data_IF_006022299780
#
_entry.id   IF_006022299780
#
_cell.length_a   1.000
_cell.length_b   1.000
_cell.length_c   1.000
_cell.angle_alpha   90.00
_cell.angle_beta   90.00
_cell.angle_gamma   90.00
#
_symmetry.space_group_name_H-M   'P 1'
#
loop_
_entity.id
_entity.type
_entity.pdbx_description
1 polymer ?
#
# COMPACT_ATOMS: atom_id res chain seq x y z
N UNK A 1 1.13 -6.37 -32.64
CA UNK A 1 2.10 -7.76 -32.11
C UNK A 1 2.68 -7.17 -30.95
N UNK A 2 3.18 -7.67 -29.91
CA UNK A 2 4.08 -7.41 -28.67
C UNK A 2 4.87 -6.33 -28.61
N UNK A 3 5.29 -5.96 -29.56
CA UNK A 3 5.80 -4.92 -30.38
C UNK A 3 5.43 -3.35 -29.89
N UNK A 4 4.38 -3.59 -30.11
CA UNK A 4 3.33 -2.66 -29.72
C UNK A 4 3.66 -2.00 -28.14
N UNK A 5 3.47 -2.35 -27.44
CA UNK A 5 3.44 -2.75 -25.65
C UNK A 5 4.19 -2.05 -25.15
N UNK A 6 5.98 -2.46 -25.59
CA UNK A 6 7.20 -1.83 -25.22
C UNK A 6 7.16 -0.56 -25.87
N UNK A 7 6.46 -0.07 -27.31
CA UNK A 7 6.94 1.46 -27.09
C UNK A 7 5.60 1.70 -26.95
N UNK A 8 4.34 1.47 -26.75
CA UNK A 8 3.26 2.42 -26.09
C UNK A 8 2.88 2.71 -24.75
N UNK A 9 3.43 1.85 -23.81
CA UNK A 9 3.53 1.88 -22.54
C UNK A 9 4.85 2.48 -22.10
N UNK A 10 6.06 2.92 -22.82
CA UNK A 10 7.49 3.04 -22.48
C UNK A 10 8.00 1.92 -21.44
N UNK A 11 7.81 0.74 -21.83
CA UNK A 11 8.17 -0.22 -20.81
C UNK A 11 9.90 -0.52 -20.90
N UNK A 12 10.37 0.17 -21.51
CA UNK A 12 12.07 -0.11 -21.61
C UNK A 12 12.35 1.23 -21.73
N UNK A 13 13.72 2.04 -21.80
CA UNK A 13 14.91 2.42 -22.25
C UNK A 13 15.91 1.93 -22.70
N UNK A 14 16.47 3.05 -23.77
CA UNK A 14 18.14 2.60 -23.88
C UNK A 14 18.92 2.44 -22.20
N UNK A 15 19.61 1.61 -22.59
CA UNK A 15 20.53 1.53 -20.75
C UNK A 15 19.74 1.10 -19.92
N UNK A 16 18.57 0.50 -20.82
CA UNK A 16 18.06 -0.42 -19.02
C UNK A 16 18.41 -1.86 -19.42
N UNK A 17 18.09 -3.02 -17.79
CA UNK A 17 18.72 -3.67 -17.96
C UNK A 17 17.15 -4.68 -17.43
N UNK A 18 16.86 -5.60 -18.47
CA UNK A 18 15.99 -6.51 -18.43
C UNK A 18 15.95 -7.54 -18.12
N UNK A 19 15.21 -8.36 -16.55
CA UNK A 19 15.34 -9.34 -16.29
C UNK A 19 14.24 -10.23 -16.44
N UNK A 20 14.21 -11.36 -17.46
CA UNK A 20 13.03 -11.57 -18.41
C UNK A 20 12.44 -12.87 -17.77
N UNK A 21 11.51 -13.32 -16.68
CA UNK A 21 11.00 -14.44 -16.34
C UNK A 21 10.72 -15.56 -17.40
N UNK A 22 11.54 -16.92 -17.38
CA UNK A 22 11.90 -17.77 -17.87
C UNK A 22 11.82 -19.21 -17.35
N UNK A 23 10.18 -19.62 -18.03
CA UNK A 23 9.67 -21.16 -17.41
C UNK A 23 9.51 -22.06 -18.43
N UNK A 24 10.03 -22.01 -19.56
CA UNK A 24 10.42 -22.86 -20.50
C UNK A 24 8.77 -22.88 -21.24
N UNK A 25 7.99 -22.28 -21.10
CA UNK A 25 6.65 -22.43 -21.48
C UNK A 25 6.35 -21.30 -22.70
N UNK A 26 5.63 -21.61 -23.87
CA UNK A 26 5.53 -20.50 -25.15
C UNK A 26 5.34 -19.50 -24.52
N UNK A 27 4.71 -19.05 -23.93
CA UNK A 27 4.73 -17.56 -23.48
C UNK A 27 5.99 -17.10 -23.26
N UNK A 28 6.67 -17.98 -22.24
CA UNK A 28 8.35 -16.97 -21.66
C UNK A 28 9.13 -17.59 -22.74
N UNK A 29 9.15 -18.48 -23.10
CA UNK A 29 10.02 -18.82 -24.66
C UNK A 29 9.83 -17.51 -25.54
N UNK A 30 8.07 -17.19 -26.06
CA UNK A 30 8.27 -16.13 -26.88
C UNK A 30 8.75 -14.29 -26.48
N UNK A 31 8.87 -14.23 -25.05
CA UNK A 31 8.86 -13.18 -24.41
C UNK A 31 10.64 -12.98 -24.50
N UNK A 32 11.46 -14.15 -24.01
CA UNK A 32 12.36 -14.13 -23.79
C UNK A 32 13.50 -13.44 -25.32
N UNK A 33 12.89 -14.21 -26.36
CA UNK A 33 13.24 -14.55 -27.45
C UNK A 33 12.69 -13.01 -28.41
N UNK A 34 11.68 -12.34 -28.23
CA UNK A 34 11.54 -10.86 -28.13
C UNK A 34 12.05 -9.92 -27.64
N UNK A 35 12.34 -9.67 -26.39
CA UNK A 35 12.87 -8.99 -25.55
C UNK A 35 14.46 -9.23 -26.29
N UNK A 36 15.23 -10.46 -26.44
CA UNK A 36 16.55 -9.96 -27.00
C UNK A 36 16.49 -9.80 -28.43
N UNK A 37 15.87 -9.93 -29.24
CA UNK A 37 15.75 -8.99 -30.40
C UNK A 37 15.94 -7.58 -30.31
N UNK A 38 14.47 -7.27 -29.48
CA UNK A 38 14.24 -5.90 -29.51
C UNK A 38 15.83 -5.06 -28.66
N UNK A 39 16.80 -5.55 -27.92
CA UNK A 39 17.61 -5.07 -26.97
C UNK A 39 18.62 -4.88 -27.96
N UNK A 40 19.04 -5.59 -29.03
CA UNK A 40 19.99 -5.45 -30.08
C UNK A 40 19.47 -3.66 -30.66
N UNK A 41 18.10 -3.66 -30.98
CA UNK A 41 17.69 -2.76 -31.90
C UNK A 41 17.93 -1.55 -30.91
N UNK A 42 16.75 -1.26 -29.64
CA UNK A 42 16.88 -0.26 -28.61
C UNK A 42 17.76 -0.11 -27.74
N UNK A 43 19.23 -1.02 -27.58
CA UNK A 43 20.34 -0.19 -26.90
C UNK A 43 20.16 -0.76 -25.35
N UNK A 44 19.12 -1.92 -24.79
CA UNK A 44 18.87 -1.67 -23.74
C UNK A 44 19.83 -3.90 -23.37
N UNK A 45 19.89 -4.34 -22.48
CA UNK A 45 20.28 -5.64 -22.04
C UNK A 45 19.51 -6.42 -21.49
N UNK A 46 19.49 -7.88 -21.48
CA UNK A 46 18.43 -8.75 -21.51
C UNK A 46 19.21 -10.20 -20.40
N UNK A 47 18.95 -10.08 -19.61
CA UNK A 47 19.29 -11.86 -19.14
C UNK A 47 17.45 -12.49 -18.62
N UNK A 48 17.66 -13.95 -18.94
CA UNK A 48 16.32 -14.45 -18.22
C UNK A 48 17.36 -15.38 -16.97
N UNK A 49 15.57 -15.63 -16.10
CA UNK A 49 15.87 -16.28 -14.91
C UNK A 49 14.53 -17.46 -15.07
N UNK A 50 15.06 -18.64 -14.76
CA UNK A 50 14.31 -19.95 -14.34
C UNK A 50 14.11 -20.44 -13.04
N UNK A 51 13.06 -20.22 -12.70
CA UNK A 51 13.03 -20.86 -11.52
C UNK A 51 12.20 -22.57 -11.49
N UNK A 52 12.70 -23.18 -10.77
CA UNK A 52 12.00 -25.06 -9.99
C UNK A 52 11.44 -24.88 -9.44
N UNK A 53 10.37 -25.36 -9.50
CA UNK A 53 9.41 -25.46 -7.94
C UNK A 53 9.39 -26.43 -7.20
N UNK A 54 10.52 -27.76 -7.70
CA UNK A 54 10.90 -29.11 -7.26
C UNK A 54 10.09 -30.02 -6.83
N UNK A 55 8.54 -29.91 -7.70
CA UNK A 55 7.61 -30.83 -7.98
C UNK A 55 7.74 -31.93 -8.81
N UNK A 56 8.61 -31.53 -9.59
CA UNK A 56 8.59 -32.90 -10.78
C UNK A 56 10.16 -33.19 -11.04
N UNK A 57 10.94 -33.83 -10.85
CA UNK A 57 12.82 -33.76 -10.92
C UNK A 57 13.16 -34.23 -12.20
N UNK A 58 12.21 -34.91 -12.88
CA UNK A 58 12.41 -35.69 -14.81
C UNK A 58 12.36 -34.14 -15.62
N UNK A 59 10.90 -33.64 -14.87
CA UNK A 59 10.68 -32.17 -16.38
C UNK A 59 11.88 -31.12 -16.12
N UNK A 60 11.99 -31.05 -14.57
CA UNK A 60 12.27 -30.37 -14.34
C UNK A 60 13.73 -29.75 -14.78
N UNK A 61 14.62 -30.87 -14.64
CA UNK A 61 15.44 -31.04 -16.17
C UNK A 61 15.54 -30.72 -17.56
N UNK A 62 14.94 -30.83 -17.87
CA UNK A 62 14.34 -31.13 -19.61
C UNK A 62 13.97 -29.49 -19.48
N UNK A 63 13.09 -28.78 -18.72
CA UNK A 63 13.17 -27.47 -18.95
C UNK A 63 13.98 -26.45 -18.28
N UNK A 64 15.00 -26.78 -17.77
CA UNK A 64 16.22 -26.18 -17.24
C UNK A 64 17.10 -26.70 -18.58
N UNK A 65 17.19 -27.38 -19.25
CA UNK A 65 17.92 -27.73 -20.53
C UNK A 65 17.59 -26.66 -21.41
N UNK A 66 16.11 -26.58 -21.78
CA UNK A 66 15.21 -25.84 -23.02
C UNK A 66 15.63 -24.36 -22.40
N UNK A 67 15.85 -24.18 -21.34
CA UNK A 67 16.23 -23.04 -20.97
C UNK A 67 17.16 -22.21 -21.40
N UNK A 68 18.24 -23.20 -21.23
CA UNK A 68 19.54 -23.06 -21.33
C UNK A 68 20.30 -22.75 -23.00
N UNK A 69 19.77 -23.88 -23.41
CA UNK A 69 19.59 -23.82 -25.19
C UNK A 69 18.98 -22.65 -26.00
N UNK A 70 18.03 -21.99 -25.24
CA UNK A 70 17.58 -21.13 -25.65
C UNK A 70 18.53 -19.56 -25.19
N UNK A 71 18.86 -19.42 -23.89
CA UNK A 71 19.82 -18.25 -23.76
C UNK A 71 20.87 -18.16 -24.49
N UNK A 72 21.71 -19.72 -24.50
CA UNK A 72 22.94 -19.70 -25.01
C UNK A 72 22.73 -19.50 -26.83
N UNK A 73 21.54 -19.67 -27.26
CA UNK A 73 21.17 -19.01 -28.66
C UNK A 73 21.07 -18.02 -29.08
N UNK A 74 20.80 -17.23 -27.94
CA UNK A 74 20.64 -15.45 -28.08
C UNK A 74 21.84 -14.92 -27.27
N UNK A 75 22.85 -15.46 -26.77
CA UNK A 75 23.82 -14.49 -26.13
C UNK A 75 23.54 -13.97 -24.86
N UNK A 76 22.83 -14.78 -23.95
CA UNK A 76 21.98 -14.13 -22.85
C UNK A 76 22.61 -14.93 -21.67
N UNK A 77 22.69 -14.22 -20.20
CA UNK A 77 22.97 -15.00 -19.05
C UNK A 77 21.54 -15.47 -18.74
N UNK A 78 21.55 -16.82 -18.23
CA UNK A 78 20.60 -17.41 -17.32
C UNK A 78 20.72 -17.49 -16.11
N UNK A 79 19.61 -17.11 -15.38
CA UNK A 79 19.97 -17.59 -13.84
C UNK A 79 18.92 -18.20 -13.56
N UNK A 80 19.87 -19.51 -12.55
CA UNK A 80 18.77 -20.55 -12.43
C UNK A 80 18.79 -20.33 -10.79
N UNK A 81 17.02 -20.46 -10.61
CA UNK A 81 16.78 -20.65 -8.59
C UNK A 81 16.12 -21.99 -8.41
N UNK A 82 16.12 -22.88 -7.21
CA UNK A 82 15.27 -23.79 -7.25
C UNK A 82 14.44 -23.69 -5.91
N UNK A 83 13.31 -23.94 -5.54
CA UNK A 83 12.50 -23.94 -4.12
C UNK A 83 11.74 -25.04 -3.83
N UNK A 84 11.55 -25.47 -2.38
CA UNK A 84 10.68 -26.95 -1.97
C UNK A 84 9.78 -25.63 -1.74
N UNK A 85 8.51 -26.00 -3.08
CA UNK A 85 7.34 -25.23 -3.14
C UNK A 85 6.74 -26.29 -2.03
N UNK A 86 6.57 -27.79 -1.77
CA UNK A 86 5.45 -28.68 -1.24
C UNK A 86 6.09 -27.75 0.21
N UNK A 87 7.24 -27.56 0.81
CA UNK A 87 7.70 -27.70 2.00
C UNK A 87 6.88 -26.59 2.24
N UNK A 88 7.31 -25.26 1.39
CA UNK A 88 6.66 -23.52 2.01
C UNK A 88 5.72 -23.72 1.65
N UNK A 89 4.32 -24.40 0.94
CA UNK A 89 2.95 -24.39 1.64
C UNK A 89 2.89 -25.23 3.14
N UNK A 90 3.28 -25.98 3.18
CA UNK A 90 3.01 -26.65 4.59
C UNK A 90 3.48 -25.78 5.82
N UNK A 91 4.29 -25.14 5.36
CA UNK A 91 4.92 -24.24 6.70
C UNK A 91 4.52 -22.65 6.79
N UNK A 92 3.68 -22.29 5.63
CA UNK A 92 2.76 -20.95 5.78
C UNK A 92 1.38 -21.14 5.76
N UNK A 93 0.77 -22.46 5.40
CA UNK A 93 -0.84 -22.91 5.49
C UNK A 93 -1.14 -22.52 4.42
N UNK A 94 -0.50 -22.28 3.50
CA UNK A 94 -1.04 -22.01 1.81
C UNK A 94 -1.43 -22.43 0.92
N UNK A 95 -1.96 -22.34 -0.39
CA UNK A 95 -1.99 -23.43 -1.61
C UNK A 95 -0.79 -23.50 -2.15
N UNK A 96 -0.12 -24.77 -2.85
CA UNK A 96 0.89 -24.51 -3.52
C UNK A 96 0.87 -23.89 -4.78
N UNK A 97 -0.27 -23.86 -5.41
CA UNK A 97 -0.04 -22.84 -6.64
C UNK A 97 0.17 -21.17 -5.72
N UNK A 98 -0.18 -20.81 -4.92
CA UNK A 98 0.05 -19.46 -3.86
C UNK A 98 1.48 -19.28 -3.28
N UNK A 99 2.40 -20.83 -3.08
CA UNK A 99 3.31 -20.91 -2.68
C UNK A 99 4.45 -21.01 -3.59
N UNK A 100 3.97 -21.53 -5.07
CA UNK A 100 5.00 -21.34 -5.90
C UNK A 100 5.18 -19.59 -6.27
N UNK A 101 4.06 -19.49 -6.73
CA UNK A 101 4.22 -17.86 -6.79
C UNK A 101 4.93 -17.41 -6.03
N UNK A 102 4.54 -16.94 -4.54
CA UNK A 102 5.62 -16.10 -4.04
C UNK A 102 6.80 -16.46 -3.92
N UNK A 103 7.31 -18.13 -3.94
CA UNK A 103 8.97 -18.19 -4.19
C UNK A 103 9.15 -17.99 -5.73
N UNK A 104 8.92 -17.96 -6.41
CA UNK A 104 9.03 -17.44 -7.80
C UNK A 104 9.35 -16.32 -7.76
N UNK A 105 8.44 -15.62 -7.45
CA UNK A 105 8.66 -14.13 -7.29
C UNK A 105 10.02 -13.12 -6.62
N UNK A 106 10.17 -14.15 -5.03
CA UNK A 106 11.18 -13.48 -4.39
C UNK A 106 12.54 -13.73 -5.21
N UNK A 107 12.78 -14.55 -5.57
CA UNK A 107 14.01 -15.55 -6.73
C UNK A 107 13.78 -14.50 -7.61
N UNK A 108 13.05 -14.18 -8.22
CA UNK A 108 13.00 -13.23 -9.36
C UNK A 108 13.62 -12.01 -9.07
N UNK A 109 12.95 -10.94 -7.80
CA UNK A 109 13.02 -10.03 -7.32
C UNK A 109 14.80 -10.02 -7.09
N UNK A 110 14.90 -10.96 -5.88
CA UNK A 110 16.33 -11.42 -5.36
C UNK A 110 17.45 -11.43 -6.66
N UNK A 111 16.95 -11.86 -7.77
CA UNK A 111 18.13 -11.99 -9.08
C UNK A 111 18.40 -10.75 -9.63
N UNK A 112 16.76 -10.24 -10.07
CA UNK A 112 16.85 -8.41 -10.56
C UNK A 112 17.98 -7.88 -9.31
N UNK A 113 17.95 -7.55 -8.18
CA UNK A 113 18.27 -6.82 -7.22
C UNK A 113 20.10 -6.97 -7.69
N UNK A 114 20.52 -8.10 -7.54
CA UNK A 114 22.25 -8.77 -7.99
C UNK A 114 22.02 -8.48 -9.24
N UNK A 115 21.36 -8.75 -9.99
CA UNK A 115 21.88 -8.42 -11.41
C UNK A 115 21.96 -6.87 -11.83
N UNK A 116 21.50 -5.73 -11.03
CA UNK A 116 20.94 -4.65 -11.15
C UNK A 116 19.85 -4.23 -12.23
N UNK A 117 19.02 -5.47 -12.47
CA UNK A 117 17.71 -4.74 -13.61
C UNK A 117 17.17 -3.83 -13.03
N UNK A 118 17.03 -2.72 -13.90
CA UNK A 118 15.80 -1.90 -13.88
C UNK A 118 14.40 -2.19 -14.23
N UNK A 119 13.90 -3.53 -14.21
CA UNK A 119 12.65 -3.93 -15.03
C UNK A 119 12.74 -5.73 -14.68
N UNK A 120 11.68 -6.30 -14.52
CA UNK A 120 11.63 -7.37 -14.29
C UNK A 120 10.37 -8.28 -15.81
N UNK A 121 10.77 -8.71 -16.92
CA UNK A 121 9.70 -8.69 -17.81
C UNK A 121 9.07 -10.53 -17.58
N UNK A 122 7.43 -10.54 -17.58
CA UNK A 122 6.52 -11.54 -17.35
C UNK A 122 6.11 -11.58 -18.62
N UNK A 123 5.97 -13.27 -18.80
CA UNK A 123 5.17 -13.56 -20.46
C UNK A 123 3.59 -13.86 -20.34
N UNK A 124 3.29 -12.91 -19.04
CA UNK A 124 1.65 -12.19 -19.44
C UNK A 124 0.94 -11.58 -20.68
N UNK A 125 -0.11 -12.12 -20.90
CA UNK A 125 -0.47 -11.84 -22.35
C UNK A 125 -1.78 -11.76 -22.51
N UNK A 126 -2.52 -11.47 -23.39
CA UNK A 126 -4.16 -10.46 -23.31
C UNK A 126 -5.09 -11.44 -22.11
N UNK A 127 -5.12 -12.43 -22.76
CA UNK A 127 -6.40 -13.21 -22.13
C UNK A 127 -6.06 -13.52 -20.91
N UNK A 128 -4.94 -13.31 -20.42
CA UNK A 128 -4.34 -13.46 -19.00
C UNK A 128 -5.28 -12.27 -18.20
N UNK A 129 -4.80 -10.92 -19.17
CA UNK A 129 -5.48 -9.90 -18.33
C UNK A 129 -6.92 -9.89 -18.50
N UNK A 130 -7.89 -11.13 -19.32
CA UNK A 130 -9.07 -10.64 -19.30
C UNK A 130 -9.68 -11.43 -18.42
N UNK A 131 -8.81 -12.82 -18.13
CA UNK A 131 -9.30 -13.60 -17.43
C UNK A 131 -8.95 -12.98 -15.76
N UNK A 132 -7.96 -11.77 -15.33
CA UNK A 132 -8.03 -11.49 -14.17
C UNK A 132 -9.22 -10.67 -13.61
N UNK A 133 -9.30 -9.67 -15.01
CA UNK A 133 -10.64 -8.51 -14.62
C UNK A 133 -11.93 -9.29 -14.36
N UNK A 134 -12.32 -10.37 -14.87
CA UNK A 134 -13.64 -10.79 -15.00
C UNK A 134 -13.29 -11.66 -13.45
N UNK A 135 -12.37 -12.69 -13.23
CA UNK A 135 -12.32 -12.82 -11.67
C UNK A 135 -12.40 -11.71 -10.81
N UNK A 136 -11.78 -10.71 -10.88
CA UNK A 136 -12.11 -9.83 -10.22
C UNK A 136 -13.69 -9.43 -10.20
N UNK A 137 -13.85 -8.96 -11.23
CA UNK A 137 -15.59 -9.05 -11.30
C UNK A 137 -16.78 -9.61 -10.32
N UNK A 138 -16.30 -11.25 -10.66
CA UNK A 138 -17.04 -12.01 -9.65
C UNK A 138 -17.11 -11.75 -8.41
N UNK A 139 -15.70 -11.75 -7.99
CA UNK A 139 -15.70 -11.70 -6.41
C UNK A 139 -16.09 -10.03 -5.60
N UNK A 140 -16.52 -9.28 -6.74
CA UNK A 140 -16.82 -7.91 -6.39
C UNK A 140 -15.40 -7.16 -6.10
N UNK A 141 -15.21 -5.90 -6.59
CA UNK A 141 -13.96 -5.33 -6.64
C UNK A 141 -14.31 -4.09 -7.35
N UNK A 142 -13.81 -3.22 -6.64
CA UNK A 142 -13.23 -1.39 -6.80
C UNK A 142 -12.29 -1.29 -7.83
N UNK A 143 -12.00 0.05 -8.42
CA UNK A 143 -11.60 0.26 -9.48
C UNK A 143 -9.96 0.13 -9.39
N UNK A 144 -9.40 -0.58 -8.85
CA UNK A 144 -8.14 -1.10 -8.96
C UNK A 144 -8.16 -2.62 -9.68
N UNK A 145 -8.76 -3.43 -8.95
CA UNK A 145 -9.56 -4.71 -9.93
C UNK A 145 -10.07 -4.37 -10.81
N UNK A 146 -10.26 -3.65 -11.19
CA UNK A 146 -10.97 -3.64 -12.55
C UNK A 146 -9.41 -3.06 -13.93
N UNK A 147 -8.37 -3.18 -13.01
CA UNK A 147 -7.31 -2.88 -14.42
C UNK A 147 -6.65 -4.69 -15.04
N UNK A 148 -7.12 -5.68 -14.51
CA UNK A 148 -6.55 -6.65 -14.73
C UNK A 148 -5.58 -7.22 -14.69
N UNK A 149 -4.51 -6.97 -15.62
CA UNK A 149 -3.33 -7.18 -15.65
C UNK A 149 -2.53 -6.11 -16.29
N UNK A 150 -1.46 -5.09 -15.23
CA UNK A 150 -1.32 -3.88 -15.88
C UNK A 150 -0.24 -3.85 -16.52
N UNK A 151 0.45 -3.22 -18.04
CA UNK A 151 1.23 -3.21 -18.55
C UNK A 151 2.34 -3.17 -17.64
N UNK A 152 2.64 -2.07 -16.56
CA UNK A 152 3.60 -1.61 -15.58
C UNK A 152 3.05 -1.83 -14.42
N UNK A 153 3.55 -2.74 -13.50
CA UNK A 153 3.45 -2.52 -12.18
C UNK A 153 4.60 -2.25 -11.02
N UNK A 154 5.20 -0.98 -10.56
CA UNK A 154 6.38 -0.92 -10.41
C UNK A 154 7.62 -1.53 -11.19
N UNK A 155 8.40 -2.15 -11.05
CA UNK A 155 9.75 -2.97 -12.02
C UNK A 155 9.29 -3.59 -12.67
N UNK A 156 8.22 -4.61 -12.35
CA UNK A 156 7.40 -5.83 -13.15
C UNK A 156 6.98 -4.92 -14.30
N UNK A 157 7.62 -5.55 -15.56
CA UNK A 157 6.58 -5.43 -17.04
C UNK A 157 6.28 -6.37 -17.19
N UNK A 158 5.41 -5.70 -18.79
CA UNK A 158 4.18 -7.00 -19.39
C UNK A 158 4.54 -6.78 -20.62
N UNK A 159 5.83 -7.40 -21.48
CA UNK A 159 5.56 -6.51 -23.11
C UNK A 159 4.58 -7.68 -24.05
N UNK A 160 4.46 -8.57 -23.26
CA UNK A 160 3.23 -9.75 -24.09
C UNK A 160 1.98 -8.83 -23.79
N UNK A 161 1.80 -8.15 -22.98
CA UNK A 161 -0.04 -7.78 -22.53
C UNK A 161 -0.87 -7.58 -23.85
N UNK A 162 -0.40 -7.29 -24.75
CA UNK A 162 -1.65 -6.81 -25.75
C UNK A 162 -1.45 -8.35 -27.08
N UNK A 163 -0.55 -8.62 -26.83
CA UNK A 163 -0.80 -9.96 -28.07
C UNK A 163 -1.16 -11.01 -27.45
N UNK A 164 -2.30 -11.78 -28.57
CA UNK A 164 -2.96 -12.91 -27.92
C UNK A 164 -2.33 -14.02 -28.07
N UNK A 165 -2.87 -15.38 -27.22
CA UNK A 165 -2.49 -16.42 -27.25
C UNK A 165 -2.04 -16.90 -29.43
N UNK A 166 -2.75 -16.64 -29.44
CA UNK A 166 -2.51 -17.23 -30.98
C UNK A 166 -1.36 -16.79 -31.78
N UNK A 167 -0.99 -15.30 -31.60
CA UNK A 167 0.05 -15.15 -31.99
C UNK A 167 1.38 -14.98 -31.46
N UNK A 168 1.36 -15.45 -30.22
CA UNK A 168 2.30 -16.14 -29.63
C UNK A 168 3.33 -17.46 -30.32
N UNK A 169 1.52 -18.25 -30.36
CA UNK A 169 2.16 -19.38 -30.88
C UNK A 169 2.93 -19.64 -32.47
N UNK A 170 1.81 -18.71 -32.95
CA UNK A 170 1.98 -18.32 -34.57
C UNK A 170 3.78 -17.79 -34.42
N UNK A 171 4.34 -16.79 -34.02
CA UNK A 171 6.03 -16.05 -32.92
C UNK A 171 6.71 -17.31 -33.13
N UNK A 172 6.16 -17.97 -32.05
CA UNK A 172 7.63 -19.44 -31.49
C UNK A 172 7.40 -20.49 -33.13
N UNK A 173 6.04 -20.70 -34.15
CA UNK A 173 6.37 -21.31 -35.20
C UNK A 173 7.08 -21.04 -35.88
N UNK A 174 7.11 -19.76 -36.63
CA UNK A 174 7.76 -19.05 -37.37
C UNK A 174 9.45 -18.71 -37.27
N UNK A 175 9.58 -18.18 -35.29
CA UNK A 175 10.84 -18.57 -35.45
C UNK A 175 11.82 -19.62 -34.66
N UNK A 176 10.93 -20.79 -34.92
CA UNK A 176 11.33 -22.12 -34.75
C UNK A 176 12.02 -22.82 -33.55
N UNK A 177 11.20 -22.08 -32.33
CA UNK A 177 11.72 -22.29 -30.80
C UNK A 177 10.60 -23.29 -30.30
N UNK A 178 11.69 -24.25 -29.68
CA UNK A 178 11.37 -24.93 -28.77
C UNK A 178 10.79 -24.52 -27.57
N UNK A 179 9.65 -25.19 -27.38
CA UNK A 179 8.99 -25.31 -25.15
C UNK A 179 8.72 -26.13 -24.93
N UNK A 180 8.60 -26.32 -23.71
CA UNK A 180 7.77 -27.02 -22.88
C UNK A 180 6.34 -27.25 -22.85
N UNK A 181 5.74 -27.81 -23.19
CA UNK A 181 4.10 -27.56 -23.09
C UNK A 181 3.98 -28.81 -21.63
N UNK A 182 3.34 -27.62 -20.70
CA UNK A 182 2.55 -28.61 -19.54
C UNK A 182 1.83 -28.85 -19.33
N UNK A 183 0.63 -30.45 -19.94
CA UNK A 183 -0.20 -30.49 -19.61
C UNK A 183 -1.04 -30.20 -18.17
N UNK A 184 -0.54 -29.50 -17.66
CA UNK A 184 -1.01 -29.38 -16.55
C UNK A 184 -1.79 -27.67 -16.30
N UNK A 185 -1.56 -27.18 -16.93
CA UNK A 185 -1.85 -25.76 -17.32
C UNK A 185 -3.41 -25.62 -17.56
N UNK A 186 -3.94 -26.94 -17.84
CA UNK A 186 -5.30 -28.06 -18.23
C UNK A 186 -6.50 -28.59 -17.05
N UNK A 187 -5.27 -28.86 -16.52
CA UNK A 187 -6.03 -29.84 -15.60
C UNK A 187 -5.96 -29.30 -13.94
N UNK A 188 -5.99 -28.45 -13.51
CA UNK A 188 -5.86 -27.88 -12.28
C UNK A 188 -7.77 -27.43 -12.18
N UNK A 189 -7.81 -27.89 -10.81
CA UNK A 189 -9.13 -27.66 -10.42
C UNK A 189 -9.79 -26.07 -9.68
N UNK A 190 -8.97 -25.29 -9.82
CA UNK A 190 -8.51 -24.10 -9.64
C UNK A 190 -9.42 -23.27 -10.87
N UNK A 191 -10.13 -21.62 -10.19
CA UNK A 191 -10.85 -21.36 -10.34
C UNK A 191 -10.36 -20.93 -11.52
N UNK A 192 -9.24 -20.65 -11.71
CA UNK A 192 -9.14 -19.80 -13.39
C UNK A 192 -8.70 -20.64 -14.42
N UNK A 193 -8.30 -21.90 -13.85
CA UNK A 193 -8.75 -22.74 -14.67
C UNK A 193 -10.07 -23.15 -15.05
N UNK A 194 -11.00 -23.45 -14.02
CA UNK A 194 -12.82 -23.31 -14.84
C UNK A 194 -12.70 -22.69 -15.94
N UNK A 195 -12.53 -21.50 -15.11
CA UNK A 195 -13.21 -20.11 -16.18
C UNK A 195 -12.03 -20.10 -17.54
N UNK A 196 -11.00 -20.56 -18.07
CA UNK A 196 -10.16 -20.79 -19.36
C UNK A 196 -11.25 -22.26 -19.87
N UNK A 197 -11.95 -23.30 -19.18
CA UNK A 197 -12.18 -24.65 -20.06
C UNK A 197 -13.53 -24.31 -19.77
N UNK A 198 -14.84 -23.38 -19.03
CA UNK A 198 -16.32 -23.27 -18.60
C UNK A 198 -16.36 -21.81 -19.41
N UNK A 199 -15.93 -20.89 -18.96
CA UNK A 199 -16.53 -19.55 -18.70
C UNK A 199 -15.94 -18.80 -20.00
N UNK A 200 -15.08 -19.23 -20.79
CA UNK A 200 -14.54 -18.63 -22.03
C UNK A 200 -14.91 -18.77 -22.93
N UNK A 201 -14.94 -20.25 -23.39
CA UNK A 201 -15.90 -20.64 -24.71
C UNK A 201 -17.27 -20.41 -24.39
N UNK A 202 -17.73 -20.47 -23.36
CA UNK A 202 -19.14 -19.95 -23.38
C UNK A 202 -19.37 -18.15 -24.42
N UNK A 203 -18.48 -16.82 -23.67
CA UNK A 203 -18.28 -16.02 -23.65
C UNK A 203 -18.16 -15.58 -25.10
N UNK A 204 -16.88 -16.45 -25.72
CA UNK A 204 -16.35 -16.33 -27.22
C UNK A 204 -17.71 -16.89 -28.00
N UNK A 205 -18.56 -17.87 -27.85
CA UNK A 205 -19.67 -18.40 -28.37
C UNK A 205 -21.10 -17.25 -28.36
N UNK A 206 -20.98 -16.41 -27.63
CA UNK A 206 -21.61 -14.98 -27.73
C UNK A 206 -20.96 -13.92 -28.44
N UNK A 207 -19.66 -13.42 -28.44
CA UNK A 207 -18.76 -12.68 -29.19
C UNK A 207 -17.51 -13.50 -28.90
N UNK A 208 -16.86 -13.73 -30.60
CA UNK A 208 -15.41 -13.79 -30.73
C UNK A 208 -14.43 -13.51 -30.22
N UNK A 209 -14.58 -11.91 -29.56
CA UNK A 209 -14.06 -11.24 -29.37
C UNK A 209 -14.37 -10.71 -28.07
N UNK A 210 -14.60 -11.55 -27.12
CA UNK A 210 -14.89 -11.14 -25.95
C UNK A 210 -13.60 -10.89 -24.78
N UNK A 211 -12.55 -11.82 -24.95
CA UNK A 211 -11.98 -12.19 -24.45
C UNK A 211 -11.06 -10.13 -24.60
N UNK A 212 -10.80 -10.02 -26.01
CA UNK A 212 -10.25 -9.16 -26.46
C UNK A 212 -10.71 -7.96 -25.81
N UNK A 213 -12.28 -7.61 -25.82
CA UNK A 213 -13.07 -6.38 -25.13
C UNK A 213 -12.34 -6.67 -23.57
N UNK A 214 -12.56 -7.80 -22.84
CA UNK A 214 -12.60 -7.82 -21.70
C UNK A 214 -10.94 -7.15 -21.41
N UNK A 215 -9.53 -7.67 -22.17
CA UNK A 215 -8.67 -7.28 -22.08
C UNK A 215 -8.47 -5.51 -22.41
N UNK A 216 -8.80 -5.18 -23.76
CA UNK A 216 -9.17 -3.64 -23.57
C UNK A 216 -9.87 -2.78 -22.54
N UNK A 217 -10.85 -3.32 -21.82
CA UNK A 217 -11.39 -2.70 -21.17
C UNK A 217 -10.64 -2.19 -19.26
N UNK A 218 -9.73 -3.53 -19.54
CA UNK A 218 -8.95 -3.42 -18.16
C UNK A 218 -7.75 -2.83 -18.36
N UNK A 219 -7.25 -2.67 -19.69
CA UNK A 219 -6.15 -1.65 -20.05
C UNK A 219 -6.86 -0.31 -20.17
N UNK A 220 -8.03 -0.07 -20.14
CA UNK A 220 -8.54 1.22 -20.38
C UNK A 220 -8.66 2.13 -18.76
N UNK A 221 -8.62 1.03 -18.34
CA UNK A 221 -9.03 1.26 -16.80
C UNK A 221 -7.94 1.36 -15.80
N UNK A 222 -6.62 1.21 -16.60
CA UNK A 222 -5.48 1.16 -15.59
C UNK A 222 -4.57 2.26 -16.64
N UNK A 223 -5.10 3.00 -18.02
CA UNK A 223 -4.60 4.05 -17.96
C UNK A 223 -5.18 5.44 -17.75
N UNK A 224 -6.34 5.16 -16.94
CA UNK A 224 -6.94 6.04 -16.50
C UNK A 224 -6.64 6.48 -15.41
N UNK A 225 -6.44 5.21 -14.73
CA UNK A 225 -5.72 5.17 -13.75
C UNK A 225 -4.17 5.89 -13.44
N UNK A 226 -3.20 5.70 -14.11
CA UNK A 226 -2.06 5.59 -14.07
C UNK A 226 -2.11 7.57 -14.68
N UNK A 227 -2.75 7.49 -15.67
CA UNK A 227 -3.19 9.31 -15.98
C UNK A 227 -3.28 10.03 -14.53
N UNK A 228 -4.00 9.47 -13.57
CA UNK A 228 -4.76 10.07 -12.13
C UNK A 228 -3.42 10.21 -11.07
N UNK A 229 -2.79 9.22 -11.75
CA UNK A 229 -1.74 8.99 -10.47
C UNK A 229 -0.19 9.97 -11.13
N UNK A 230 -0.20 10.29 -12.42
CA UNK A 230 1.38 10.71 -12.83
C UNK A 230 0.97 12.63 -12.78
N UNK A 231 -0.79 12.70 -12.81
CA UNK A 231 -1.26 13.79 -12.53
C UNK A 231 -1.09 14.02 -11.34
N UNK A 232 -1.28 13.73 -10.02
CA UNK A 232 -1.15 13.58 -8.58
C UNK A 232 0.41 13.58 -7.98
N UNK A 233 0.93 12.90 -8.91
CA UNK A 233 2.24 13.12 -8.39
C UNK A 233 2.85 14.70 -9.03
N UNK A 234 2.50 15.24 -10.00
CA UNK A 234 3.26 16.50 -10.32
C UNK A 234 1.98 17.61 -9.68
N UNK A 235 1.34 17.16 -8.66
CA UNK A 235 0.83 18.29 -8.15
C UNK A 235 1.26 17.92 -6.80
N UNK A 236 2.09 17.07 -6.09
CA UNK A 236 3.05 16.96 -4.89
C UNK A 236 4.84 16.95 -5.02
N UNK A 237 4.87 17.42 -6.31
CA UNK A 237 6.46 17.72 -6.79
C UNK A 237 7.31 18.52 -5.61
N UNK A 238 6.49 19.28 -5.41
CA UNK A 238 7.41 20.84 -4.77
C UNK A 238 7.03 20.77 -3.29
N UNK A 239 6.85 19.67 -2.39
CA UNK A 239 6.78 19.16 -1.19
C UNK A 239 5.59 19.97 -0.26
N UNK A 240 5.24 21.27 -0.80
CA UNK A 240 3.41 21.82 -0.47
C UNK A 240 2.66 21.57 -1.71
N UNK A 241 1.81 21.56 -1.43
CA UNK A 241 0.71 21.14 -2.46
C UNK A 241 -0.11 22.25 -2.76
N UNK A 242 -0.38 23.40 -4.52
CA UNK A 242 -0.73 24.40 -4.91
C UNK A 242 -2.17 24.44 -5.16
N UNK A 243 -2.47 25.15 -4.30
CA UNK A 243 -4.45 25.16 -3.90
C UNK A 243 -4.61 25.60 -5.42
N UNK A 244 -3.97 26.32 -5.86
CA UNK A 244 -4.68 26.67 -7.26
C UNK A 244 -4.93 25.78 -8.58
N UNK A 245 -3.85 24.70 -8.19
CA UNK A 245 -3.57 23.54 -9.40
C UNK A 245 -4.60 22.62 -8.44
N UNK A 246 -4.83 22.36 -7.46
CA UNK A 246 -5.50 21.19 -7.05
C UNK A 246 -6.74 21.23 -7.13
N UNK A 247 -7.17 22.43 -6.93
CA UNK A 247 -8.75 23.24 -7.56
C UNK A 247 -8.96 22.77 -8.70
N UNK A 248 -7.96 23.15 -9.82
CA UNK A 248 -8.30 22.96 -10.91
C UNK A 248 -8.43 21.13 -11.87
N UNK A 249 -7.35 20.57 -10.76
CA UNK A 249 -7.34 19.01 -11.11
C UNK A 249 -8.52 18.43 -10.98
N UNK A 250 -8.70 17.07 -11.54
CA UNK A 250 -9.90 16.27 -11.11
C UNK A 250 -9.61 15.95 -9.46
N UNK A 251 -10.82 15.77 -9.40
CA UNK A 251 -10.86 15.65 -7.85
C UNK A 251 -9.86 14.56 -7.27
N UNK A 252 -10.25 13.40 -8.29
CA UNK A 252 -9.73 11.99 -7.72
C UNK A 252 -8.06 12.13 -7.61
N UNK A 253 -7.47 12.74 -8.69
CA UNK A 253 -5.75 12.84 -8.39
C UNK A 253 -5.45 13.92 -7.47
N UNK A 254 -6.42 15.12 -7.39
CA UNK A 254 -6.25 16.08 -5.60
C UNK A 254 -6.52 15.39 -4.63
N UNK A 255 -7.07 14.11 -4.36
CA UNK A 255 -7.42 13.70 -3.21
C UNK A 255 -6.02 12.59 -3.20
N UNK A 256 -5.67 11.91 -4.36
CA UNK A 256 -4.20 11.61 -4.18
C UNK A 256 -3.21 11.71 -3.79
N UNK A 257 -3.35 13.05 -4.72
CA UNK A 257 -1.67 14.06 -3.92
C UNK A 257 -1.88 14.51 -2.85
N UNK A 258 -3.35 14.88 -2.02
CA UNK A 258 -3.35 15.07 -0.42
C UNK A 258 -2.74 13.73 0.47
N UNK A 259 -3.44 12.51 0.25
CA UNK A 259 -3.36 11.12 0.26
C UNK A 259 -1.87 10.78 0.52
N UNK A 260 -0.77 11.72 -0.71
CA UNK A 260 0.61 11.12 -0.76
C UNK A 260 1.14 11.78 0.25
N UNK A 261 0.98 13.67 0.13
CA UNK A 261 1.62 14.28 1.42
C UNK A 261 1.08 13.44 2.43
N UNK A 262 -0.16 13.00 2.60
CA UNK A 262 -0.01 12.62 4.00
C UNK A 262 0.07 11.82 4.63
N UNK A 263 0.96 10.41 3.75
CA UNK A 263 1.24 9.37 4.02
C UNK A 263 2.82 9.73 4.44
N UNK A 264 3.37 10.90 3.25
CA UNK A 264 5.17 11.42 3.47
C UNK A 264 5.14 11.95 4.83
N UNK A 265 4.48 12.93 5.19
CA UNK A 265 4.47 13.27 6.68
C UNK A 265 3.78 12.22 7.52
N UNK A 266 4.18 11.16 7.61
CA UNK A 266 3.60 9.73 8.51
C UNK A 266 2.88 10.00 8.73
N UNK A 267 1.27 10.67 8.53
CA UNK A 267 -0.18 10.74 8.91
C UNK A 267 -0.68 9.47 8.49
N UNK A 268 -2.04 8.81 8.85
CA UNK A 268 -2.65 8.08 8.79
C UNK A 268 -3.22 8.36 7.32
N UNK A 269 -4.14 7.09 7.24
CA UNK A 269 -5.22 7.18 5.89
C UNK A 269 -6.26 8.37 5.85
N UNK A 270 -6.83 8.76 5.02
CA UNK A 270 -7.91 9.80 5.07
C UNK A 270 -9.03 9.86 4.89
N UNK A 271 -9.92 9.64 5.76
CA UNK A 271 -11.41 9.09 5.07
C UNK A 271 -11.99 10.28 4.59
N UNK A 272 -12.97 10.21 3.72
CA UNK A 272 -14.33 11.03 2.98
C UNK A 272 -14.41 12.45 3.82
N UNK A 273 -14.55 12.42 5.34
CA UNK A 273 -15.10 13.35 6.07
C UNK A 273 -13.98 14.53 5.75
N UNK A 274 -12.60 13.85 6.07
CA UNK A 274 -11.14 14.95 6.45
C UNK A 274 -10.61 15.61 4.73
N UNK A 275 -11.17 14.68 4.03
CA UNK A 275 -10.79 15.17 2.31
C UNK A 275 -11.66 16.38 2.01
N UNK A 276 -13.21 16.19 2.36
CA UNK A 276 -14.30 17.66 2.64
C UNK A 276 -13.36 18.38 3.40
N UNK A 277 -13.42 17.99 4.87
CA UNK A 277 -12.65 19.36 5.29
C UNK A 277 -11.38 19.94 4.57
N UNK A 278 -10.31 18.99 4.02
CA UNK A 278 -9.34 20.02 2.98
C UNK A 278 -9.78 20.42 1.89
N UNK A 279 -10.63 20.01 1.00
CA UNK A 279 -11.18 21.02 0.37
C UNK A 279 -12.15 22.48 0.46
N UNK A 280 -12.60 22.47 1.79
CA UNK A 280 -13.53 23.29 2.94
C UNK A 280 -12.10 24.49 2.90
N UNK A 281 -11.00 23.71 3.61
CA UNK A 281 -9.90 24.41 3.63
C UNK A 281 -9.52 25.19 2.52
N UNK A 282 -9.03 24.59 1.44
CA UNK A 282 -8.87 25.10 0.29
C UNK A 282 -9.89 26.22 -0.65
N UNK A 283 -10.82 26.05 -0.41
CA UNK A 283 -11.92 26.46 -1.13
C UNK A 283 -12.63 27.96 -0.02
N UNK A 284 -12.00 27.83 0.94
CA UNK A 284 -12.51 28.90 2.46
C UNK A 284 -11.61 29.87 1.74
N UNK A 285 -12.76 31.46 2.18
CA UNK A 285 -12.12 32.91 1.60
C UNK A 285 -10.87 33.19 2.47
N UNK A 286 -10.66 33.00 3.83
CA UNK A 286 -9.89 32.92 4.88
C UNK A 286 -7.88 32.48 4.07
N UNK A 287 -7.48 33.41 4.03
CA UNK A 287 -5.73 33.14 3.40
C UNK A 287 -4.80 32.08 4.36
N UNK A 288 -5.00 31.85 5.68
CA UNK A 288 -5.03 31.13 6.28
C UNK A 288 -5.64 30.44 6.93
N UNK A 289 -5.31 28.99 7.63
CA UNK A 289 -6.37 27.98 8.81
C UNK A 289 -5.64 26.31 8.33
N UNK A 290 -5.97 25.96 9.72
CA UNK A 290 -5.23 24.60 9.66
C UNK A 290 -6.16 23.69 10.26
N UNK A 291 -6.10 22.37 9.63
CA UNK A 291 -7.26 21.01 10.41
C UNK A 291 -6.75 19.98 10.55
N UNK A 292 -6.75 19.52 12.00
CA UNK A 292 -5.67 18.26 12.26
C UNK A 292 -6.39 17.32 11.80
N UNK A 293 -5.31 16.24 11.35
CA UNK A 293 -6.01 15.08 10.56
C UNK A 293 -5.27 14.13 11.22
N UNK A 294 -5.74 12.47 10.73
CA UNK A 294 -4.92 11.55 12.01
C UNK A 294 -3.54 11.54 11.95
N UNK A 295 -2.95 11.56 12.84
CA UNK A 295 -1.39 11.19 13.10
C UNK A 295 -0.42 12.71 12.03
N UNK A 296 -1.54 13.54 11.78
CA UNK A 296 -0.62 15.01 10.79
C UNK A 296 -1.51 16.43 11.29
N UNK A 297 -0.97 17.35 10.74
CA UNK A 297 -2.01 18.41 10.38
C UNK A 297 -1.42 19.22 9.12
N UNK A 298 -2.81 19.62 8.21
CA UNK A 298 -2.92 20.22 7.51
C UNK A 298 -2.98 21.40 7.69
N UNK A 299 -2.04 22.57 6.83
CA UNK A 299 -1.97 24.25 7.37
C UNK A 299 -1.93 24.66 5.72
N UNK A 300 -2.89 25.53 5.76
CA UNK A 300 -3.19 26.76 4.74
C UNK A 300 -2.65 27.35 4.84
N UNK A 301 -1.53 28.12 3.69
CA UNK A 301 -1.05 29.25 3.84
C UNK A 301 -0.55 30.14 2.44
N UNK A 302 -1.78 30.87 2.58
CA UNK A 302 -2.18 31.62 0.82
C UNK A 302 -2.79 30.98 -0.04
N UNK A 303 -2.33 30.30 -0.96
CA UNK A 303 -2.17 29.56 -1.93
C UNK A 303 -1.29 28.27 -2.00
N UNK A 304 -0.94 27.80 -0.37
CA UNK A 304 -0.13 26.75 -0.47
C UNK A 304 -0.81 25.68 0.64
N UNK A 305 -0.79 24.53 0.53
CA UNK A 305 -1.37 23.19 1.33
C UNK A 305 -0.59 22.51 1.89
N UNK A 306 0.49 22.91 2.79
CA UNK A 306 1.30 21.86 3.93
C UNK A 306 0.68 20.98 4.86
N UNK A 307 1.54 19.78 4.70
CA UNK A 307 1.16 18.63 5.59
C UNK A 307 2.94 18.30 6.64
N UNK A 308 2.03 18.08 7.94
CA UNK A 308 3.03 18.54 9.02
C UNK A 308 2.83 17.56 9.97
N UNK A 309 3.47 16.56 10.36
CA UNK A 309 3.92 15.15 11.58
C UNK A 309 3.24 15.96 12.65
N UNK A 310 2.27 15.74 13.29
CA UNK A 310 1.74 15.96 14.42
C UNK A 310 2.48 14.69 15.50
N UNK A 311 3.84 15.52 15.89
CA UNK A 311 4.39 14.26 17.07
C UNK A 311 3.30 14.81 18.06
N UNK A 312 3.72 13.38 18.63
CA UNK A 312 2.99 13.17 19.90
C UNK A 312 3.41 13.72 21.35
N UNK A 313 2.52 14.93 21.48
CA UNK A 313 3.01 15.59 22.37
C UNK A 313 3.65 14.56 24.29
N UNK A 314 4.94 14.80 24.52
CA UNK A 314 4.95 13.32 25.13
C UNK A 314 4.46 13.77 26.66
N UNK A 315 3.94 13.00 27.03
CA UNK A 315 3.09 12.61 28.11
C UNK A 315 4.50 13.43 29.66
N UNK A 316 3.53 14.43 30.31
CA UNK A 316 4.64 15.16 31.19
C UNK A 316 5.11 13.55 32.22
N UNK A 317 5.95 14.11 32.91
CA UNK A 317 6.86 13.30 33.93
C UNK A 317 5.85 13.56 34.92
N UNK A 318 5.26 12.41 35.66
CA UNK A 318 4.50 12.38 37.34
C UNK A 318 5.47 13.38 38.01
N UNK A 319 4.54 14.15 39.10
CA UNK A 319 5.05 14.53 39.93
C UNK A 319 4.82 14.61 40.96
N UNK A 320 5.03 14.75 42.18
CA UNK A 320 4.60 14.34 43.74
C UNK A 320 4.88 16.10 44.48
N UNK A 321 3.63 16.19 44.70
CA UNK A 321 3.40 17.86 45.52
C UNK A 321 3.23 17.78 47.52
N UNK A 322 3.69 17.83 47.77
CA UNK A 322 3.47 18.10 49.48
C UNK A 322 2.84 19.90 49.78
N UNK A 323 2.02 19.61 51.01
CA UNK A 323 1.09 20.96 51.31
C UNK A 323 1.69 22.40 51.25
N UNK A 324 1.55 22.86 50.21
CA UNK A 324 2.12 24.57 50.11
C UNK A 324 2.74 24.29 48.78
N UNK A 325 3.33 23.16 48.08
CA UNK A 325 4.02 23.43 47.05
C UNK A 325 3.48 23.39 45.43
N UNK A 326 4.46 23.93 44.66
CA UNK A 326 3.14 24.35 43.18
C UNK A 326 4.38 23.58 42.30
N UNK A 327 4.24 22.96 41.21
CA UNK A 327 4.56 22.07 40.24
C UNK A 327 4.04 22.07 38.97
N UNK A 328 4.88 21.71 38.13
CA UNK A 328 4.23 22.00 36.38
C UNK A 328 4.17 20.67 36.38
N UNK A 329 3.00 20.65 35.11
CA UNK A 329 2.93 19.46 34.35
C UNK A 329 2.46 19.77 32.99
N UNK A 330 3.47 19.61 32.30
CA UNK A 330 3.01 20.21 30.90
C UNK A 330 2.96 21.42 30.62
N UNK A 331 1.84 21.68 29.97
CA UNK A 331 0.98 23.42 29.79
C UNK A 331 0.06 23.80 31.50
N UNK A 332 0.01 22.87 32.48
CA UNK A 332 -0.56 22.76 34.19
C UNK A 332 0.19 23.73 34.61
N UNK A 333 0.24 24.23 35.36
CA UNK A 333 0.48 24.62 36.80
C UNK A 333 -0.55 23.96 38.15
N UNK A 334 0.11 23.14 39.19
CA UNK A 334 -0.77 22.69 40.05
C UNK A 334 -0.30 23.01 41.76
N UNK A 335 -1.08 23.45 42.14
CA UNK A 335 -0.76 23.66 43.39
C UNK A 335 -1.30 23.19 44.94
N UNK A 336 -0.69 22.25 45.51
CA UNK A 336 -0.99 22.03 46.59
C UNK A 336 -1.34 22.66 48.08
N UNK A 337 -2.32 23.32 47.91
CA UNK A 337 -2.28 24.27 49.08
C UNK A 337 -2.51 24.11 50.45
N UNK A 338 -3.22 22.90 50.65
CA UNK A 338 -3.40 22.21 51.78
C UNK A 338 -4.01 20.81 52.22
N UNK A 339 -3.90 20.43 53.43
CA UNK A 339 -3.60 18.65 53.30
C UNK A 339 -2.81 18.01 54.12
N UNK A 340 -3.26 16.69 54.47
CA UNK A 340 -2.22 15.86 54.79
C UNK A 340 -1.78 14.76 54.00
N UNK A 341 -0.57 14.25 54.23
CA UNK A 341 0.08 13.04 52.70
C UNK A 341 0.72 13.90 51.35
N UNK A 342 0.47 13.71 50.45
CA UNK A 342 1.26 13.80 48.90
C UNK A 342 0.05 13.43 47.83
N UNK A 343 0.18 14.65 46.97
CA UNK A 343 -0.62 14.80 46.20
C UNK A 343 0.33 14.09 44.76
N UNK A 344 -0.08 13.40 44.54
CA UNK A 344 0.76 12.42 43.12
C UNK A 344 0.08 13.28 41.72
N UNK A 345 0.38 14.01 40.60
CA UNK A 345 -0.22 14.35 39.68
C UNK A 345 0.94 13.26 38.47
N UNK A 346 -0.01 12.95 37.39
CA UNK A 346 0.28 12.24 36.44
C UNK A 346 -0.53 11.62 35.33
N UNK A 347 -0.50 11.41 34.07
CA UNK A 347 -1.04 10.95 32.96
C UNK A 347 -1.93 9.93 33.56
N UNK A 348 -3.61 9.94 32.48
CA UNK A 348 -4.22 8.96 33.18
C UNK A 348 -3.67 7.37 32.75
N UNK A 349 -4.19 6.22 33.44
CA UNK A 349 -4.09 5.11 33.20
C UNK A 349 -5.29 4.17 32.45
N UNK A 350 -5.60 3.18 32.42
CA UNK A 350 -6.25 2.00 31.57
C UNK A 350 -7.32 1.71 33.63
N UNK A 351 -8.41 1.96 33.28
CA UNK A 351 -8.94 1.71 34.55
C UNK A 351 -8.80 2.66 35.43
N UNK A 352 -8.75 4.27 35.23
CA UNK A 352 -9.01 5.07 35.78
C UNK A 352 -10.33 5.67 36.15
N UNK A 353 -11.18 5.88 37.23
CA UNK A 353 -12.37 6.27 37.70
C UNK A 353 -12.16 6.98 38.39
N UNK A 354 -13.29 7.76 38.82
CA UNK A 354 -13.15 9.64 39.29
C UNK A 354 -14.66 9.06 39.87
N UNK A 355 -14.90 9.00 41.40
CA UNK A 355 -16.43 9.27 41.95
C UNK A 355 -17.05 10.88 42.04
N UNK A 356 -18.04 11.07 40.90
CA UNK A 356 -18.64 12.00 41.36
C UNK A 356 -20.02 12.39 41.83
N UNK A 357 -20.50 13.70 42.31
CA UNK A 357 -21.80 13.41 43.47
C UNK A 357 -22.87 12.56 42.15
N UNK A 358 -23.25 12.48 41.50
CA UNK A 358 -24.37 11.62 40.25
C UNK A 358 -23.30 10.25 39.86
N UNK A 359 -22.48 9.70 40.83
CA UNK A 359 -21.95 8.08 40.58
C UNK A 359 -20.60 8.07 39.93
N UNK A 360 -19.73 7.02 40.05
CA UNK A 360 -18.71 6.66 39.81
C UNK A 360 -18.80 6.99 38.05
N UNK A 361 -17.49 7.49 37.20
CA UNK A 361 -17.20 8.02 35.51
C UNK A 361 -15.79 7.06 35.67
N UNK A 362 -15.15 6.82 34.31
CA UNK A 362 -14.25 6.23 34.28
C UNK A 362 -13.43 7.14 33.56
N UNK A 363 -12.27 7.79 33.54
CA UNK A 363 -12.10 9.09 32.84
C UNK A 363 -11.88 9.13 31.58
N UNK A 364 -11.70 8.10 30.75
CA UNK A 364 -11.74 7.82 29.61
C UNK A 364 -13.44 8.46 29.12
N UNK A 365 -13.84 7.67 29.72
CA UNK A 365 -15.85 8.59 29.44
C UNK A 365 -15.76 9.97 29.54
N UNK A 366 -14.89 10.12 30.78
CA UNK A 366 -15.14 11.91 30.83
C UNK A 366 -14.43 12.32 29.85
N UNK A 367 -13.27 12.30 29.45
CA UNK A 367 -12.70 12.96 28.37
C UNK A 367 -13.21 12.80 27.12
N UNK A 368 -13.83 12.07 26.92
CA UNK A 368 -14.75 11.42 25.21
C UNK A 368 -15.81 12.63 25.36
N UNK A 369 -16.76 12.56 26.32
CA UNK A 369 -18.00 13.73 26.55
C UNK A 369 -17.77 14.90 25.77
N UNK A 370 -16.47 14.92 27.44
CA UNK A 370 -15.74 16.89 27.41
C UNK A 370 -15.33 16.78 25.87
N UNK A 371 -15.24 16.19 24.69
CA UNK A 371 -14.68 16.02 23.58
C UNK A 371 -13.06 16.75 23.57
N UNK A 372 -12.39 15.96 24.66
CA UNK A 372 -11.04 16.42 24.54
C UNK A 372 -10.05 15.13 23.22
N UNK A 373 -9.67 16.11 22.29
CA UNK A 373 -9.03 15.09 21.34
C UNK A 373 -7.84 14.17 21.93
N UNK A 374 -8.05 12.71 21.21
CA UNK A 374 -7.37 11.82 21.86
C UNK A 374 -5.68 11.85 22.05
N UNK A 375 -5.28 12.94 21.33
CA UNK A 375 -3.86 13.10 21.47
C UNK A 375 -3.31 14.01 22.50
N UNK A 376 -4.40 14.83 23.43
CA UNK A 376 -4.38 15.58 24.11
C UNK A 376 -4.49 14.81 25.42
N UNK A 377 -5.19 13.38 25.69
CA UNK A 377 -6.15 13.06 26.60
C UNK A 377 -5.00 12.64 27.79
N UNK A 378 -3.47 12.55 27.27
CA UNK A 378 -2.51 12.06 27.91
C UNK A 378 -1.65 12.98 28.84
N UNK A 379 -1.67 14.36 28.34
CA UNK A 379 -1.67 15.64 28.55
C UNK A 379 -2.10 16.09 29.82
N UNK A 380 -3.47 15.87 30.36
CA UNK A 380 -4.26 16.46 31.12
C UNK A 380 -3.90 15.81 32.34
N UNK A 381 -3.94 16.54 33.08
CA UNK A 381 -3.29 16.08 34.88
C UNK A 381 -4.30 15.19 35.40
N UNK A 382 -4.11 13.88 36.21
CA UNK A 382 -4.90 13.63 36.81
C UNK A 382 -4.28 13.86 38.01
N UNK A 383 -5.03 13.80 38.94
CA UNK A 383 -4.39 14.49 40.56
C UNK A 383 -4.86 13.53 41.74
N UNK A 384 -4.56 12.78 42.18
CA UNK A 384 -4.48 11.76 43.38
C UNK A 384 -3.60 11.72 44.39
N UNK A 385 -4.22 11.28 45.68
CA UNK A 385 -3.99 11.04 46.75
C UNK A 385 -4.50 9.82 47.29
N UNK A 386 -3.47 8.96 48.18
CA UNK A 386 -3.69 7.75 48.20
C UNK A 386 -4.16 6.71 46.92
N UNK A 387 -3.76 7.08 45.84
CA UNK A 387 -4.44 6.43 44.76
C UNK A 387 -5.55 6.67 44.03
N UNK A 388 -6.25 7.46 45.01
CA UNK A 388 -7.85 8.01 45.03
C UNK A 388 -7.80 9.38 44.34
N UNK A 389 -8.58 9.36 43.11
CA UNK A 389 -8.43 10.03 41.68
C UNK A 389 -9.22 11.44 42.44
N UNK A 390 -8.60 12.64 43.11
CA UNK A 390 -9.32 13.88 43.55
C UNK A 390 -9.52 15.16 42.34
N UNK A 391 -9.27 14.73 41.24
CA UNK A 391 -9.59 15.95 40.06
C UNK A 391 -8.77 15.21 38.47
N UNK A 392 -9.67 15.55 37.42
CA UNK A 392 -9.12 15.17 36.08
C UNK A 392 -8.77 16.70 35.34
N UNK A 393 -7.68 17.30 35.58
CA UNK A 393 -7.38 18.88 35.14
C UNK A 393 -8.09 19.76 35.97
N UNK A 394 -9.03 20.62 35.05
CA UNK A 394 -10.01 21.83 35.23
C UNK A 394 -11.21 21.06 35.50
N UNK A 395 -11.42 20.00 35.05
CA UNK A 395 -12.62 19.22 34.07
C UNK A 395 -13.67 19.00 35.27
N UNK A 396 -13.49 18.28 36.35
CA UNK A 396 -14.03 18.09 37.72
C UNK A 396 -13.28 17.82 38.39
N UNK A 397 -13.43 17.74 39.77
CA UNK A 397 -13.46 17.39 41.28
C UNK A 397 -14.10 16.16 41.90
N UNK A 398 -13.28 15.39 42.64
CA UNK A 398 -14.00 13.89 42.53
C UNK A 398 -15.17 14.93 44.04
N UNK A 399 -16.18 14.32 44.20
CA UNK A 399 -17.08 14.20 46.48
C UNK A 399 -15.84 13.89 46.80
N UNK A 400 -15.49 14.54 47.60
CA UNK A 400 -14.35 14.27 49.03
C UNK A 400 -15.39 13.71 50.44
N UNK A 401 -15.28 12.88 51.15
CA UNK A 401 -15.85 12.68 51.94
C UNK A 401 -15.44 14.11 52.90
N UNK A 402 -16.56 14.46 53.73
CA UNK A 402 -16.81 15.58 54.73
C UNK A 402 -15.32 15.96 55.34
N UNK A 403 -14.81 14.76 56.24
CA UNK A 403 -13.65 15.00 56.61
C UNK A 403 -12.00 14.97 56.15
N UNK A 404 -12.47 15.04 54.85
CA UNK A 404 -11.35 15.46 53.75
C UNK A 404 -10.72 16.96 53.39
N UNK A 405 -9.97 17.52 54.05
CA UNK A 405 -9.71 18.68 53.75
C UNK A 405 -8.35 18.83 52.90
N UNK A 406 -8.68 18.47 51.63
CA UNK A 406 -7.39 19.07 50.60
C UNK A 406 -7.67 19.89 49.81
N UNK A 407 -7.26 21.03 49.57
CA UNK A 407 -7.49 22.16 48.79
C UNK A 407 -6.24 22.31 47.81
N UNK A 408 -6.37 22.25 46.55
CA UNK A 408 -5.61 22.32 45.60
C UNK A 408 -6.06 23.25 44.33
N UNK A 409 -5.31 23.68 43.52
CA UNK A 409 -5.37 24.64 42.55
C UNK A 409 -4.80 24.06 41.29
N UNK A 410 -5.69 23.72 39.88
CA UNK A 410 -4.89 23.04 38.83
C UNK A 410 -5.40 24.45 37.62
N UNK A 411 -4.45 24.94 37.40
CA UNK A 411 -4.37 25.75 35.62
C UNK A 411 -3.86 25.82 34.61
N UNK A 412 -4.63 25.92 33.59
CA UNK A 412 -3.97 25.71 32.51
C UNK A 412 -2.28 27.28 32.45
N UNK A 413 -1.65 27.18 32.18
CA UNK A 413 -0.43 28.29 31.71
C UNK A 413 -1.33 29.03 30.55
N UNK A 414 -1.04 30.49 30.89
CA UNK A 414 -1.23 31.62 30.23
C UNK A 414 0.20 31.41 29.12
N UNK A 415 -0.25 31.09 28.14
CA UNK A 415 0.81 31.18 26.82
C UNK A 415 0.75 32.47 26.39
#
# INVERSE_FOLDING_TARGET
MAIDALARFELVRPGDRVLCALSGGADSVCLVHLMAQKAREQGFTVAAAHFSHGLRPESAQRERQLCQDLCDSLAIPLFCGEGDTAAYAKAQGVGTEEAARVLRRAFLLETADRWQATSVATGHHLEDSAETLLFNLIRGTGGQGLQGIPPRNGRLIRPLILAEKAEILQYIRENRLDYADDPTNFTGDNARARMRREVFPALEAINPKAARHLARTALDNWQRDEGLRQEAEALAREGELSIPRLLAAPEEAAVRAMQSAQRACGGRMLERSHIRALFSLCRGARPSGEIHLPGSRAARRYDRLAFTREDPVPAPQPLTLRPGETGGFGDWEITFVSGEGELTVRSRREGDAITLPYGTKTVKKLLIERKIPKDLRDTIPILCHNEAILAVGDLCTACLPEKTKIEMICRRKEI
#
